data_IF_367080361035
#
_entry.id   IF_367080361035
#
_cell.length_a   1.000
_cell.length_b   1.000
_cell.length_c   1.000
_cell.angle_alpha   90.00
_cell.angle_beta   90.00
_cell.angle_gamma   90.00
#
_symmetry.space_group_name_H-M   'P 1'
#
loop_
_entity.id
_entity.type
_entity.pdbx_description
1 polymer ?
#
# COMPACT_ATOMS: atom_id res chain seq x y z
N UNK A 1 0.68 -24.23 11.61
CA UNK A 1 0.48 -23.99 10.53
C UNK A 1 -0.69 -23.63 9.82
N UNK A 2 -1.39 -24.44 9.81
CA UNK A 2 -2.73 -24.17 9.27
C UNK A 2 -3.12 -22.47 9.47
N UNK A 3 -3.25 -22.06 11.20
CA UNK A 3 -3.46 -20.83 11.59
C UNK A 3 -2.62 -19.69 11.00
N UNK A 4 -1.34 -19.95 10.57
CA UNK A 4 -0.43 -18.81 9.71
C UNK A 4 -1.11 -18.44 9.09
N UNK A 5 -2.03 -19.43 7.72
CA UNK A 5 -2.25 -18.88 6.88
C UNK A 5 -3.91 -18.19 6.51
N UNK A 6 -4.35 -18.15 8.16
CA UNK A 6 -5.40 -17.86 8.27
C UNK A 6 -5.70 -16.06 8.46
N UNK A 7 -6.64 -15.34 7.88
CA UNK A 7 -6.94 -14.08 8.45
C UNK A 7 -8.69 -14.03 8.78
N UNK A 8 -8.85 -13.25 9.69
CA UNK A 8 -10.26 -13.17 10.46
C UNK A 8 -11.13 -12.80 9.13
N UNK A 9 -12.43 -12.45 9.46
CA UNK A 9 -13.49 -12.15 8.35
C UNK A 9 -13.06 -10.80 8.13
N UNK A 10 -13.12 -10.35 8.90
CA UNK A 10 -13.08 -8.29 8.74
C UNK A 10 -11.89 -8.22 8.06
N UNK A 11 -10.59 -8.84 8.16
CA UNK A 11 -9.28 -8.83 7.18
C UNK A 11 -9.43 -9.09 6.08
N UNK A 12 -10.30 -10.13 5.67
CA UNK A 12 -10.87 -10.60 4.48
C UNK A 12 -11.79 -9.61 3.87
N UNK A 13 -12.69 -9.31 4.30
CA UNK A 13 -13.40 -7.97 3.76
C UNK A 13 -12.24 -6.83 3.34
N UNK A 14 -11.64 -6.64 4.05
CA UNK A 14 -10.61 -5.54 3.89
C UNK A 14 -9.79 -5.39 2.74
N UNK A 15 -9.27 -7.33 2.56
CA UNK A 15 -8.75 -7.44 1.03
C UNK A 15 -9.58 -7.49 0.16
N UNK A 16 -10.73 -7.73 0.08
CA UNK A 16 -11.86 -7.53 -0.97
C UNK A 16 -11.72 -6.14 -1.24
N UNK A 17 -11.90 -5.00 -0.40
CA UNK A 17 -11.62 -3.95 -0.75
C UNK A 17 -10.67 -3.16 -1.31
N UNK A 18 -9.35 -3.84 -0.94
CA UNK A 18 -8.03 -3.81 -1.63
C UNK A 18 -8.13 -3.32 -3.30
N UNK A 19 -8.36 -4.65 -3.63
CA UNK A 19 -8.30 -5.59 -5.03
C UNK A 19 -9.60 -4.77 -5.69
N UNK A 20 -10.72 -4.15 -4.99
CA UNK A 20 -11.62 -3.32 -5.75
C UNK A 20 -11.34 -2.53 -6.28
N UNK A 21 -10.64 -1.39 -5.17
CA UNK A 21 -10.02 0.07 -4.96
C UNK A 21 -9.11 0.27 -5.76
N UNK A 22 -8.65 -0.69 -6.10
CA UNK A 22 -7.25 -0.46 -6.46
C UNK A 22 -7.03 0.20 -7.67
N UNK A 23 -6.16 0.43 -8.31
CA UNK A 23 -5.76 1.64 -8.76
C UNK A 23 -4.64 1.06 -9.71
N UNK A 24 -4.67 0.57 -10.89
CA UNK A 24 -3.13 0.24 -11.60
C UNK A 24 -2.83 0.85 -13.19
N UNK A 25 -2.31 1.30 -12.95
CA UNK A 25 -1.56 2.59 -14.77
C UNK A 25 -0.74 1.47 -15.65
N UNK A 26 -0.56 2.04 -16.90
CA UNK A 26 -0.02 0.93 -17.77
C UNK A 26 1.05 0.08 -18.19
N UNK A 27 1.73 0.91 -16.86
CA UNK A 27 3.42 0.11 -16.58
C UNK A 27 2.96 -1.12 -15.77
N UNK A 28 2.02 -1.38 -15.02
CA UNK A 28 2.07 -2.39 -13.44
C UNK A 28 1.97 -1.38 -12.26
N UNK A 29 2.09 -0.27 -12.03
CA UNK A 29 2.29 0.45 -10.56
C UNK A 29 0.84 0.93 -9.97
N UNK A 30 0.49 0.21 -8.69
CA UNK A 30 -0.73 0.21 -8.36
C UNK A 30 -0.34 1.03 -7.03
N UNK A 31 -1.83 1.35 -6.64
CA UNK A 31 -2.20 2.18 -5.30
C UNK A 31 -3.50 1.36 -4.74
N UNK A 32 -4.01 1.94 -3.68
CA UNK A 32 -5.43 1.55 -2.97
C UNK A 32 -5.07 3.24 -1.75
N UNK A 33 -5.93 3.48 -1.42
CA UNK A 33 -5.75 4.16 -0.57
C UNK A 33 -7.24 4.05 0.40
N UNK A 34 -6.47 3.70 2.19
CA UNK A 34 -7.41 2.64 2.51
C UNK A 34 -7.98 4.06 3.88
N UNK A 35 -9.32 4.94 3.78
CA UNK A 35 -9.90 5.95 4.45
C UNK A 35 -10.07 5.49 5.92
N UNK A 36 -9.38 5.84 7.21
CA UNK A 36 -10.06 5.63 8.14
C UNK A 36 -11.48 4.97 8.89
N UNK A 37 -12.12 5.65 7.64
CA UNK A 37 -13.59 4.96 7.92
C UNK A 37 -13.98 3.98 7.72
N UNK A 38 -13.59 3.63 6.78
CA UNK A 38 -13.25 1.97 5.80
C UNK A 38 -12.64 1.03 7.12
N UNK A 39 -11.94 1.07 7.66
CA UNK A 39 -10.79 0.49 8.84
C UNK A 39 -11.73 0.59 9.84
N UNK A 40 -12.53 1.37 10.17
CA UNK A 40 -13.43 1.48 11.76
C UNK A 40 -14.40 0.58 11.61
N UNK A 41 -15.15 0.53 10.01
CA UNK A 41 -16.23 0.01 9.81
C UNK A 41 -15.94 -1.71 9.48
N UNK A 42 -14.42 -1.92 9.49
CA UNK A 42 -14.34 -3.19 9.58
C UNK A 42 -13.93 -3.37 10.60
N UNK A 43 -13.42 -2.53 11.71
CA UNK A 43 -13.40 -3.18 13.44
C UNK A 43 -11.90 -3.08 13.41
N UNK A 44 -11.54 -2.82 12.15
CA UNK A 44 -9.86 -2.92 11.88
C UNK A 44 -8.76 -1.64 12.31
N UNK A 45 -7.38 -1.47 12.77
CA UNK A 45 -6.66 -0.92 12.97
C UNK A 45 -5.63 -0.55 11.85
N UNK A 46 -4.48 0.41 11.85
CA UNK A 46 -3.58 0.29 10.92
C UNK A 46 -2.75 -1.23 10.94
N UNK A 47 -2.52 -1.71 12.27
CA UNK A 47 -1.87 -2.60 12.43
C UNK A 47 -2.19 -3.88 11.73
N UNK A 48 -3.39 -4.18 11.84
CA UNK A 48 -4.20 -5.21 11.06
C UNK A 48 -3.95 -4.69 8.97
N UNK A 49 -3.30 -3.66 8.71
CA UNK A 49 -3.62 -3.63 7.15
C UNK A 49 -2.03 -4.46 6.52
N UNK A 50 -1.21 -4.96 7.30
CA UNK A 50 0.03 -5.78 7.65
C UNK A 50 -0.47 -7.18 6.50
N UNK A 51 -1.38 -7.54 7.35
CA UNK A 51 -2.10 -9.15 6.88
C UNK A 51 -2.83 -8.51 5.09
N UNK A 52 -2.35 -7.13 4.70
CA UNK A 52 -3.20 -7.08 3.48
C UNK A 52 -2.00 -6.57 2.03
N UNK A 53 -0.85 -6.11 2.73
CA UNK A 53 -0.67 -5.82 2.01
C UNK A 53 0.62 -6.48 0.89
N UNK A 54 0.72 -7.59 1.03
CA UNK A 54 1.03 -8.31 -0.51
C UNK A 54 0.07 -8.87 -1.36
N UNK A 55 -1.16 -8.49 -1.12
CA UNK A 55 -2.67 -8.66 -1.88
C UNK A 55 -2.82 -8.20 -3.36
N UNK A 56 -2.30 -6.87 -3.66
CA UNK A 56 -1.92 -6.33 -4.61
C UNK A 56 -0.60 -7.11 -5.69
N UNK A 57 -0.02 -7.37 -5.67
CA UNK A 57 1.48 -8.55 -5.63
C UNK A 57 0.88 -9.61 -6.60
N UNK A 58 -0.21 -10.25 -5.82
CA UNK A 58 -0.99 -11.34 -6.79
C UNK A 58 -1.51 -11.18 -7.86
N UNK A 59 -1.71 -9.86 -8.17
CA UNK A 59 -2.09 -9.37 -10.09
C UNK A 59 -0.87 -9.55 -10.45
N UNK A 60 -0.77 -10.46 -11.50
CA UNK A 60 0.11 -11.16 -12.09
C UNK A 60 0.77 -9.20 -13.31
N UNK A 61 -0.24 -7.90 -13.27
CA UNK A 61 0.75 -7.23 -14.43
C UNK A 61 1.25 -6.48 -13.15
N UNK A 62 0.85 -6.29 -11.78
CA UNK A 62 1.49 -5.58 -10.82
C UNK A 62 2.65 -5.49 -10.57
N UNK A 63 3.74 -5.00 -11.10
CA UNK A 63 5.12 -4.70 -10.45
C UNK A 63 5.66 -3.96 -9.14
N UNK A 64 5.16 -2.81 -8.89
CA UNK A 64 5.09 -2.59 -7.90
C UNK A 64 3.79 -1.47 -7.26
N UNK A 65 3.83 -1.53 -5.83
CA UNK A 65 2.03 -0.77 -5.34
C UNK A 65 2.57 -0.42 -3.72
N UNK A 66 1.66 0.58 -4.27
CA UNK A 66 2.01 1.55 -2.26
C UNK A 66 0.24 1.35 -1.87
N UNK A 67 0.16 1.02 -0.48
CA UNK A 67 -1.16 1.28 0.11
C UNK A 67 -1.27 2.43 1.19
N UNK A 68 -1.85 3.17 0.83
CA UNK A 68 -1.79 4.73 1.98
C UNK A 68 -2.93 4.23 2.74
N UNK A 69 -2.32 4.24 4.17
CA UNK A 69 -3.44 4.24 4.99
C UNK A 69 -3.89 5.20 6.01
N UNK A 70 -4.94 5.65 6.27
CA UNK A 70 -5.36 7.34 7.06
C UNK A 70 -4.80 6.79 8.41
N UNK A 71 -4.31 7.79 8.98
CA UNK A 71 -4.06 7.44 10.85
C UNK A 71 -4.95 8.28 11.19
N UNK A 72 -5.65 7.82 12.94
CA UNK A 72 -6.10 8.97 13.39
C UNK A 72 -5.86 10.15 13.69
N UNK A 73 -4.68 10.29 13.30
CA UNK A 73 -4.17 11.79 13.48
C UNK A 73 -4.23 12.69 12.28
N UNK A 74 -4.92 12.00 10.79
CA UNK A 74 -4.54 12.70 9.78
C UNK A 74 -3.93 12.34 8.38
N UNK A 75 -2.68 12.08 8.71
CA UNK A 75 -2.05 11.70 8.15
C UNK A 75 -1.79 10.55 7.56
N UNK A 76 -0.98 10.25 6.29
CA UNK A 76 -1.14 8.94 6.10
C UNK A 76 0.50 7.64 6.40
N UNK A 77 -0.02 6.68 6.36
CA UNK A 77 1.23 5.69 6.79
C UNK A 77 1.20 4.89 5.18
N UNK A 78 2.30 4.63 4.57
CA UNK A 78 2.45 4.25 3.24
C UNK A 78 3.22 3.35 2.77
N UNK A 79 2.84 1.68 2.74
CA UNK A 79 3.43 0.50 2.99
C UNK A 79 3.25 0.61 1.11
N UNK A 80 4.85 0.42 0.95
CA UNK A 80 5.60 0.28 -0.59
C UNK A 80 6.06 -1.61 -0.77
N UNK A 81 5.87 -1.31 -1.82
CA UNK A 81 6.15 -2.99 -1.90
C UNK A 81 6.73 -2.65 -3.39
N UNK A 82 7.67 -3.64 -3.89
CA UNK A 82 7.88 -4.36 -5.44
C UNK A 82 7.96 -5.44 -5.58
N UNK A 83 8.17 -5.95 -6.87
CA UNK A 83 8.57 -7.22 -7.15
C UNK A 83 10.24 -7.45 -7.64
N UNK A 84 10.72 -5.95 -8.08
CA UNK A 84 12.09 -6.27 -8.65
C UNK A 84 12.74 -5.18 -8.51
N UNK A 85 11.99 -3.88 -8.65
CA UNK A 85 12.26 -2.02 -8.59
C UNK A 85 12.60 -1.97 -7.92
N UNK A 86 13.51 -1.51 -6.99
CA UNK A 86 13.77 -1.07 -5.46
C UNK A 86 13.27 0.46 -5.66
N UNK A 87 12.44 0.49 -4.28
CA UNK A 87 11.35 1.64 -3.97
C UNK A 87 11.97 2.25 -2.51
N UNK A 88 12.88 1.70 -1.86
CA UNK A 88 13.54 2.33 -0.75
C UNK A 88 13.72 3.84 -0.76
N UNK A 89 14.24 4.58 -1.87
CA UNK A 89 15.00 5.92 -2.29
C UNK A 89 13.53 6.66 -2.03
N UNK A 90 12.11 6.08 -2.81
CA UNK A 90 11.34 7.18 -2.48
C UNK A 90 10.71 7.04 -1.32
N UNK A 91 10.74 5.80 -0.20
CA UNK A 91 10.41 5.95 1.02
C UNK A 91 11.27 7.38 1.85
N UNK A 92 12.46 6.54 1.80
CA UNK A 92 13.48 7.68 2.12
C UNK A 92 13.21 9.15 1.74
N UNK A 93 12.61 9.36 0.62
CA UNK A 93 12.42 10.75 0.28
C UNK A 93 11.23 11.99 1.29
N UNK A 94 10.30 10.33 1.62
CA UNK A 94 9.32 10.99 2.23
C UNK A 94 8.76 10.33 3.68
N UNK A 95 9.79 10.42 4.32
CA UNK A 95 9.80 11.00 5.78
C UNK A 95 9.97 9.14 6.16
N UNK A 96 10.66 8.20 5.30
CA UNK A 96 10.49 6.61 6.10
C UNK A 96 11.64 6.09 5.07
N UNK A 97 11.87 4.85 5.10
CA UNK A 97 12.64 3.74 4.68
C UNK A 97 12.49 2.55 4.89
N UNK A 98 13.83 1.50 4.12
CA UNK A 98 13.32 0.20 4.46
C UNK A 98 14.29 -0.54 3.38
N UNK A 99 13.58 -1.56 3.51
CA UNK A 99 14.52 -2.38 2.17
C UNK A 99 14.04 -2.46 0.59
N UNK A 100 14.93 -2.59 -0.55
CA UNK A 100 14.69 -2.28 -1.89
C UNK A 100 13.22 -2.48 -1.91
N UNK A 101 12.46 -3.85 -1.53
CA UNK A 101 11.50 -4.05 -2.23
C UNK A 101 10.81 -4.38 -1.06
N UNK A 102 10.86 -3.49 -0.22
CA UNK A 102 9.86 -3.44 1.02
C UNK A 102 9.92 -2.30 1.55
N UNK A 103 9.15 -1.01 1.47
CA UNK A 103 9.91 -0.05 2.50
C UNK A 103 7.94 0.63 3.30
N UNK A 104 8.48 1.19 4.13
CA UNK A 104 7.48 2.36 4.23
C UNK A 104 7.88 3.85 4.92
N UNK A 105 6.85 4.70 4.17
CA UNK A 105 6.91 6.09 4.26
C UNK A 105 5.49 6.69 4.73
N UNK A 106 5.33 7.79 5.17
CA UNK A 106 4.66 8.76 5.45
C UNK A 106 4.25 9.83 4.42
N UNK A 107 2.85 10.16 4.28
CA UNK A 107 2.64 11.11 3.32
C UNK A 107 1.61 12.59 4.30
N UNK A 108 1.92 13.45 4.57
CA UNK A 108 1.22 14.05 5.18
C UNK A 108 0.19 15.11 4.28
N UNK A 109 -0.14 15.14 3.09
CA UNK A 109 -1.26 15.68 2.89
C UNK A 109 -1.67 14.48 1.72
N UNK A 110 -2.40 15.04 0.94
CA UNK A 110 -3.02 14.17 -0.44
C UNK A 110 -2.07 14.61 -1.71
N UNK A 111 -1.70 15.78 -1.35
CA UNK A 111 -0.66 16.01 -2.16
C UNK A 111 0.77 15.44 -2.63
N UNK A 112 1.40 14.97 -1.09
CA UNK A 112 2.02 14.07 -1.04
C UNK A 112 1.94 12.54 -1.58
N UNK A 113 0.32 12.10 -1.52
CA UNK A 113 0.31 10.91 -1.64
C UNK A 113 0.41 10.53 -3.21
N UNK A 114 -0.20 12.29 -4.09
CA UNK A 114 -0.06 11.78 -5.57
C UNK A 114 1.79 12.08 -5.98
N UNK A 115 2.56 13.01 -4.98
CA UNK A 115 3.54 12.74 -5.66
C UNK A 115 4.43 11.31 -5.26
N UNK A 116 3.78 10.88 -4.26
CA UNK A 116 4.46 9.54 -4.14
C UNK A 116 4.31 8.48 -5.35
N UNK A 117 2.85 8.17 -5.43
CA UNK A 117 2.42 7.93 -6.78
C UNK A 117 3.35 8.03 -7.88
N UNK A 118 3.72 9.57 -8.29
CA UNK A 118 3.91 10.06 -9.66
C UNK A 118 5.49 9.49 -9.66
N UNK A 119 6.25 9.47 -8.50
CA UNK A 119 7.77 8.94 -8.87
C UNK A 119 7.51 7.47 -8.50
N UNK A 120 6.85 6.68 -8.14
CA UNK A 120 6.97 5.46 -7.99
C UNK A 120 6.37 4.95 -9.73
N UNK A 121 5.45 5.44 -10.60
CA UNK A 121 5.26 5.49 -12.13
C UNK A 121 6.65 6.07 -12.67
N UNK A 122 7.43 6.94 -12.17
CA UNK A 122 8.59 7.13 -12.91
C UNK A 122 9.41 6.13 -12.96
N UNK A 123 9.68 5.45 -11.99
CA UNK A 123 10.35 4.37 -12.03
C UNK A 123 10.44 3.07 -13.06
N UNK A 124 9.07 3.16 -13.40
CA UNK A 124 8.87 2.30 -14.56
C UNK A 124 8.59 2.48 -15.97
N UNK A 125 8.73 3.95 -15.95
CA UNK A 125 7.93 4.63 -17.27
C UNK A 125 9.45 4.22 -18.88
N UNK A 126 8.85 4.06 -19.62
CA UNK A 126 9.48 3.64 -20.63
C UNK A 126 9.45 4.82 -22.23
#
# INVERSE_FOLDING_TARGET
SRKMDSISRQVAKLQGYVYEQLEIDENGTARVILPQEVLQAYQLTDADTAAIVGAPGRIEEVGLWAIFVEQPEGHYRVRMRSKVIPINGIAKNHHGGGHPLASGANAFSKEEIEQIYTEMKELVKK
#
